data_IF_068876537167
#
_entry.id   IF_068876537167
#
_cell.length_a   1.000
_cell.length_b   1.000
_cell.length_c   1.000
_cell.angle_alpha   90.00
_cell.angle_beta   90.00
_cell.angle_gamma   90.00
#
_symmetry.space_group_name_H-M   'P 1'
#
loop_
_entity.id
_entity.type
_entity.pdbx_description
1 polymer ?
#
# COMPACT_ATOMS: atom_id res chain seq x y z
N UNK A 1 33.63 -14.05 -20.61
CA UNK A 1 32.64 -13.98 -21.69
C UNK A 1 33.36 -13.97 -23.23
N UNK A 2 32.33 -14.98 -23.77
CA UNK A 2 32.91 -14.65 -24.77
C UNK A 2 31.68 -13.43 -25.98
N UNK A 3 32.64 -12.32 -26.71
CA UNK A 3 31.76 -11.36 -27.10
C UNK A 3 32.33 -11.62 -28.96
N UNK A 4 31.50 -11.23 -29.44
CA UNK A 4 31.38 -10.94 -31.22
C UNK A 4 31.50 -9.22 -31.60
N UNK A 5 32.19 -8.96 -32.07
CA UNK A 5 32.92 -7.84 -32.67
C UNK A 5 32.82 -7.87 -34.18
N UNK A 6 32.13 -6.89 -34.75
CA UNK A 6 32.20 -6.28 -36.36
C UNK A 6 32.76 -5.12 -36.47
N UNK A 7 33.31 -4.31 -38.25
CA UNK A 7 34.09 -3.46 -37.61
C UNK A 7 33.16 -2.20 -37.92
N UNK A 8 33.56 -0.95 -37.35
CA UNK A 8 32.29 -0.11 -37.35
C UNK A 8 31.33 0.03 -36.74
N UNK A 9 31.08 -0.84 -35.88
CA UNK A 9 29.81 -1.00 -34.96
C UNK A 9 29.94 0.13 -33.82
N UNK A 10 28.80 0.47 -33.42
CA UNK A 10 28.72 1.31 -32.55
C UNK A 10 28.14 0.21 -30.84
N UNK A 11 28.10 1.17 -30.10
CA UNK A 11 28.05 0.11 -28.45
C UNK A 11 26.07 -0.26 -28.83
N UNK A 12 25.09 0.24 -29.36
CA UNK A 12 24.53 -0.30 -29.46
C UNK A 12 24.29 -1.75 -30.42
N UNK A 13 25.09 -1.38 -31.77
CA UNK A 13 25.02 -2.36 -32.19
C UNK A 13 25.72 -3.37 -31.94
N UNK A 14 26.92 -3.59 -31.06
CA UNK A 14 28.05 -4.29 -30.00
C UNK A 14 26.97 -4.81 -28.59
N UNK A 15 26.34 -4.16 -28.18
CA UNK A 15 25.00 -5.04 -27.24
C UNK A 15 24.13 -5.76 -27.76
N UNK A 16 23.60 -5.73 -29.14
CA UNK A 16 22.44 -6.50 -29.51
C UNK A 16 23.02 -7.55 -30.33
N UNK A 17 24.26 -7.72 -30.74
CA UNK A 17 24.99 -8.66 -30.90
C UNK A 17 25.53 -9.49 -30.16
N UNK A 18 25.40 -9.14 -29.04
CA UNK A 18 25.83 -9.90 -27.42
C UNK A 18 24.64 -10.28 -26.49
N UNK A 19 23.61 -9.72 -26.91
CA UNK A 19 22.28 -9.53 -25.59
C UNK A 19 22.55 -11.11 -24.90
N UNK A 20 22.71 -12.23 -25.71
CA UNK A 20 22.57 -13.21 -24.77
C UNK A 20 23.77 -13.53 -23.28
N UNK A 21 24.64 -12.84 -23.92
CA UNK A 21 26.16 -12.65 -23.09
C UNK A 21 25.83 -11.85 -22.19
N UNK A 22 24.76 -10.77 -22.73
CA UNK A 22 24.27 -9.62 -21.15
C UNK A 22 23.86 -10.25 -20.34
N UNK A 23 22.80 -11.18 -20.77
CA UNK A 23 22.04 -11.82 -20.00
C UNK A 23 22.34 -12.45 -19.18
N UNK A 24 23.11 -13.90 -19.64
CA UNK A 24 23.86 -14.21 -18.62
C UNK A 24 24.98 -13.70 -17.57
N UNK A 25 25.45 -13.02 -18.00
CA UNK A 25 26.39 -11.83 -17.28
C UNK A 25 25.67 -11.45 -15.99
N UNK A 26 24.29 -10.85 -16.45
CA UNK A 26 23.14 -10.13 -15.59
C UNK A 26 22.98 -11.52 -14.42
N UNK A 27 23.07 -12.45 -15.37
CA UNK A 27 22.00 -13.71 -14.16
C UNK A 27 22.77 -14.53 -13.32
N UNK A 28 24.50 -14.61 -13.82
CA UNK A 28 25.49 -14.91 -13.03
C UNK A 28 25.36 -13.91 -12.01
N UNK A 29 25.73 -11.94 -11.90
CA UNK A 29 26.01 -11.24 -11.14
C UNK A 29 24.76 -11.23 -9.76
N UNK A 30 23.45 -11.85 -10.49
CA UNK A 30 22.30 -11.67 -9.63
C UNK A 30 22.22 -12.64 -8.98
N UNK A 31 22.86 -13.71 -8.97
CA UNK A 31 22.32 -15.30 -8.48
C UNK A 31 21.75 -15.07 -6.84
N UNK A 32 23.05 -14.20 -6.55
CA UNK A 32 23.07 -14.34 -4.63
C UNK A 32 21.31 -13.52 -4.53
N UNK A 33 21.38 -12.35 -4.91
CA UNK A 33 20.13 -11.88 -5.28
C UNK A 33 18.77 -12.58 -5.19
N UNK A 34 18.88 -13.24 -6.37
CA UNK A 34 17.35 -14.35 -6.71
C UNK A 34 17.57 -15.53 -5.97
N UNK A 35 18.34 -15.96 -5.45
CA UNK A 35 17.85 -17.01 -4.27
C UNK A 35 17.44 -16.23 -3.43
N UNK A 36 17.96 -15.21 -2.73
CA UNK A 36 17.29 -14.22 -1.50
C UNK A 36 15.53 -14.52 -2.32
N UNK A 37 15.94 -14.02 -3.18
CA UNK A 37 14.08 -13.28 -4.06
C UNK A 37 13.43 -14.86 -4.02
N UNK A 38 13.94 -15.96 -4.18
CA UNK A 38 13.02 -17.29 -4.63
C UNK A 38 12.20 -17.84 -3.51
N UNK A 39 12.54 -17.21 -1.77
CA UNK A 39 12.17 -17.58 -1.16
C UNK A 39 10.92 -16.69 -0.73
N UNK A 40 10.42 -15.99 -1.59
CA UNK A 40 9.38 -14.81 -1.71
C UNK A 40 8.12 -15.34 -2.59
N UNK A 41 7.97 -16.22 -2.64
CA UNK A 41 7.11 -17.25 -3.80
C UNK A 41 6.60 -15.94 -4.79
N UNK A 42 6.23 -14.91 -5.03
CA UNK A 42 5.65 -13.93 -5.96
C UNK A 42 6.42 -13.41 -6.66
N UNK A 43 7.90 -13.76 -6.86
CA UNK A 43 8.50 -12.49 -8.13
C UNK A 43 8.88 -13.56 -8.70
N UNK A 44 8.73 -13.36 -10.56
CA UNK A 44 9.05 -13.88 -11.72
C UNK A 44 10.60 -13.01 -12.26
N UNK A 45 11.51 -14.20 -11.77
CA UNK A 45 12.66 -13.67 -12.31
C UNK A 45 12.85 -13.26 -13.73
N UNK A 46 11.75 -14.22 -14.29
CA UNK A 46 12.47 -13.91 -15.71
C UNK A 46 11.38 -12.75 -16.08
N UNK A 47 10.68 -12.57 -15.33
CA UNK A 47 10.24 -10.97 -15.83
C UNK A 47 11.07 -9.62 -15.36
N UNK A 48 11.80 -10.30 -14.62
CA UNK A 48 12.71 -9.00 -13.56
C UNK A 48 14.09 -8.79 -14.84
N UNK A 49 14.47 -10.37 -15.50
CA UNK A 49 15.90 -10.21 -16.31
C UNK A 49 15.22 -9.67 -17.47
N UNK A 50 14.25 -9.95 -18.21
CA UNK A 50 13.46 -9.06 -19.11
C UNK A 50 13.36 -7.51 -19.34
N UNK A 51 12.73 -7.19 -17.80
CA UNK A 51 12.84 -5.59 -17.64
C UNK A 51 13.89 -4.80 -17.66
N UNK A 52 15.21 -5.70 -17.54
CA UNK A 52 16.66 -5.17 -17.25
C UNK A 52 16.94 -4.78 -18.60
N UNK A 53 16.71 -6.23 -19.75
CA UNK A 53 16.97 -6.19 -21.00
C UNK A 53 16.46 -4.86 -21.47
N UNK A 54 15.02 -4.78 -21.12
CA UNK A 54 14.58 -3.29 -21.92
C UNK A 54 14.54 -2.04 -21.45
N UNK A 55 15.44 -2.13 -20.26
CA UNK A 55 15.77 -0.75 -19.65
C UNK A 55 17.13 -0.66 -20.31
N UNK A 56 17.94 -1.50 -20.84
CA UNK A 56 19.34 -1.09 -21.25
C UNK A 56 18.75 -1.10 -23.33
N UNK A 57 17.77 -1.09 -23.59
CA UNK A 57 17.65 -0.99 -24.56
C UNK A 57 17.14 0.32 -24.53
N UNK A 58 16.25 0.84 -24.15
CA UNK A 58 16.09 2.15 -23.88
C UNK A 58 17.10 2.92 -23.71
N UNK A 59 17.89 2.58 -22.67
CA UNK A 59 19.03 3.42 -22.88
C UNK A 59 19.96 3.68 -23.92
N UNK A 60 20.27 2.87 -24.83
CA UNK A 60 20.73 2.62 -26.19
C UNK A 60 19.83 3.36 -27.64
N UNK A 61 18.84 2.79 -27.27
CA UNK A 61 17.96 3.78 -28.33
C UNK A 61 17.85 4.92 -27.87
N UNK A 62 18.43 5.61 -26.82
CA UNK A 62 17.99 7.05 -26.02
C UNK A 62 16.39 7.77 -26.41
N UNK A 63 15.19 6.78 -25.87
CA UNK A 63 14.40 6.32 -25.71
C UNK A 63 13.88 7.00 -23.80
N UNK A 64 14.55 8.31 -23.70
CA UNK A 64 14.28 8.39 -22.10
C UNK A 64 12.57 8.80 -21.83
N UNK A 65 11.66 8.99 -22.35
CA UNK A 65 10.64 8.52 -22.12
C UNK A 65 9.78 7.31 -21.56
N UNK A 66 10.65 5.99 -22.69
CA UNK A 66 10.13 5.06 -22.62
C UNK A 66 10.69 4.63 -21.36
N UNK A 67 11.77 5.06 -21.31
CA UNK A 67 12.46 4.57 -19.32
C UNK A 67 12.10 5.10 -18.23
N UNK A 68 11.32 6.56 -17.99
CA UNK A 68 10.90 6.68 -17.16
C UNK A 68 9.70 6.51 -17.36
N UNK A 69 8.41 6.17 -18.49
CA UNK A 69 7.21 5.18 -18.30
C UNK A 69 8.02 3.72 -17.91
N UNK A 70 8.49 2.96 -18.39
CA UNK A 70 9.18 2.04 -17.40
C UNK A 70 9.37 2.12 -16.12
N UNK A 71 10.32 2.90 -15.71
CA UNK A 71 10.79 2.77 -14.11
C UNK A 71 9.55 3.26 -13.25
N UNK A 72 8.42 3.52 -13.77
CA UNK A 72 7.54 4.24 -12.85
C UNK A 72 6.30 2.93 -13.01
N UNK A 73 6.10 2.31 -13.89
CA UNK A 73 5.64 0.79 -13.89
C UNK A 73 6.22 -0.05 -13.16
N UNK A 74 7.62 -0.43 -12.84
CA UNK A 74 8.39 -1.17 -12.66
C UNK A 74 8.21 -0.66 -10.68
N UNK A 75 8.37 0.61 -10.56
CA UNK A 75 8.12 0.70 -9.21
C UNK A 75 6.58 0.54 -8.74
N UNK A 76 5.66 0.79 -9.45
CA UNK A 76 4.43 0.02 -9.26
C UNK A 76 4.46 -1.36 -9.10
N UNK A 77 4.91 -1.99 -9.64
CA UNK A 77 4.70 -3.78 -9.67
C UNK A 77 5.58 -4.16 -8.51
N UNK A 78 6.81 -3.45 -8.70
CA UNK A 78 7.43 -4.03 -6.84
C UNK A 78 7.10 -3.12 -5.51
N UNK A 79 5.99 -2.62 -5.94
CA UNK A 79 5.50 -1.85 -4.40
C UNK A 79 4.13 -2.65 -3.92
N UNK A 80 4.04 -4.00 -5.07
CA UNK A 80 2.62 -5.08 -4.31
C UNK A 80 3.21 -6.20 -3.74
N UNK A 81 4.58 -6.22 -4.06
CA UNK A 81 5.69 -7.33 -3.38
C UNK A 81 6.06 -6.71 -2.47
N UNK A 82 6.06 -7.57 -1.03
CA UNK A 82 6.83 -8.09 0.10
C UNK A 82 8.06 -7.95 0.08
N UNK A 83 8.61 -7.73 -0.33
CA UNK A 83 10.28 -7.89 -0.56
C UNK A 83 10.95 -6.25 -0.12
N UNK A 84 12.12 -6.22 0.76
CA UNK A 84 12.68 -5.59 0.66
C UNK A 84 13.80 -4.30 0.05
N UNK A 85 13.37 -2.94 0.25
CA UNK A 85 13.49 -1.71 -0.61
C UNK A 85 14.89 -2.42 -1.16
N UNK A 86 16.16 -2.36 -0.73
CA UNK A 86 17.19 -2.64 -0.46
C UNK A 86 17.73 -3.72 -1.69
N UNK A 87 16.81 -4.65 -1.63
CA UNK A 87 17.18 -5.87 -2.23
C UNK A 87 16.84 -5.15 -3.65
N UNK A 88 15.93 -4.67 -3.98
CA UNK A 88 15.31 -3.79 -5.34
C UNK A 88 16.06 -2.91 -5.79
N UNK A 89 16.82 -2.09 -4.85
CA UNK A 89 17.62 -1.32 -5.12
C UNK A 89 19.07 -2.13 -5.77
N UNK A 90 19.73 -3.04 -4.95
CA UNK A 90 20.73 -3.87 -4.98
C UNK A 90 20.79 -4.45 -6.66
N UNK A 91 19.37 -4.88 -7.61
CA UNK A 91 19.12 -5.31 -8.50
C UNK A 91 19.69 -4.36 -9.79
N UNK A 92 18.75 -3.13 -9.25
CA UNK A 92 19.46 -1.87 -10.22
C UNK A 92 20.87 -1.54 -10.51
N UNK A 93 21.91 -1.56 -8.89
CA UNK A 93 23.12 -1.73 -9.25
C UNK A 93 23.47 -2.69 -9.92
N UNK A 94 23.51 -4.09 -9.78
CA UNK A 94 23.86 -4.80 -10.60
C UNK A 94 23.52 -4.59 -12.59
N UNK A 95 22.52 -4.47 -12.45
CA UNK A 95 22.32 -3.96 -13.66
C UNK A 95 23.10 -2.87 -14.15
N UNK A 96 23.22 -1.62 -13.87
CA UNK A 96 24.48 -1.16 -13.92
C UNK A 96 25.75 -0.71 -13.86
N UNK A 97 26.37 -2.38 -13.15
CA UNK A 97 27.42 -2.30 -13.22
C UNK A 97 27.79 -3.63 -14.67
N UNK A 98 26.76 -4.23 -14.81
CA UNK A 98 27.03 -4.74 -15.84
C UNK A 98 26.83 -4.64 -17.03
N UNK A 99 25.76 -3.14 -17.19
CA UNK A 99 26.43 -2.28 -18.46
C UNK A 99 27.75 -1.75 -18.86
N UNK A 100 27.88 -1.32 -17.60
CA UNK A 100 29.43 -0.31 -17.06
C UNK A 100 30.95 -1.91 -17.90
N UNK A 101 30.58 -3.06 -17.79
CA UNK A 101 31.38 -4.66 -18.24
C UNK A 101 31.27 -4.31 -19.74
N UNK A 102 30.29 -4.55 -19.88
CA UNK A 102 29.87 -4.22 -21.32
C UNK A 102 30.57 -3.35 -22.43
N UNK A 103 30.08 -2.00 -21.94
CA UNK A 103 30.87 -0.91 -22.29
C UNK A 103 32.59 -0.82 -22.17
N UNK A 104 33.29 -1.07 -20.89
CA UNK A 104 34.38 -1.60 -20.90
C UNK A 104 35.13 -2.24 -22.31
N UNK A 105 34.60 -3.47 -22.00
CA UNK A 105 34.41 -4.86 -23.50
C UNK A 105 34.99 -4.09 -24.69
N UNK A 106 33.78 -2.89 -25.25
CA UNK A 106 33.73 -2.41 -26.16
C UNK A 106 34.39 -1.41 -26.40
N UNK A 107 35.14 -0.62 -25.88
CA UNK A 107 35.73 0.10 -25.85
C UNK A 107 37.23 0.04 -26.01
N UNK A 108 37.44 -1.38 -25.33
CA UNK A 108 38.67 -1.76 -25.23
C UNK A 108 39.45 -2.64 -26.97
N UNK A 109 38.33 -2.72 -27.30
CA UNK A 109 38.44 -3.04 -29.16
C UNK A 109 37.73 -1.95 -30.11
N UNK A 110 37.64 -0.65 -29.87
CA UNK A 110 36.94 0.53 -30.48
C UNK A 110 38.42 1.30 -30.82
N UNK A 111 38.52 1.91 -32.23
CA UNK A 111 38.72 2.90 -32.14
C UNK A 111 38.98 4.36 -31.28
N UNK A 112 39.74 4.51 -30.59
CA UNK A 112 39.84 5.18 -29.51
C UNK A 112 39.35 6.89 -29.17
N UNK A 113 38.26 7.12 -29.29
CA UNK A 113 37.84 8.78 -29.38
C UNK A 113 36.93 8.74 -27.81
N UNK A 114 37.97 9.64 -26.85
CA UNK A 114 37.63 9.36 -25.57
C UNK A 114 36.77 10.65 -25.05
N UNK A 115 35.95 11.13 -26.24
CA UNK A 115 35.33 12.45 -26.18
C UNK A 115 33.82 11.76 -26.67
N UNK A 116 33.91 10.92 -27.13
CA UNK A 116 32.90 9.43 -27.73
C UNK A 116 32.25 9.05 -26.23
N UNK A 117 33.57 8.11 -25.60
CA UNK A 117 33.69 7.72 -25.02
C UNK A 117 32.53 8.68 -23.52
N UNK A 118 33.12 9.64 -23.01
CA UNK A 118 32.65 10.68 -21.66
C UNK A 118 31.31 10.92 -22.27
N UNK A 119 30.79 11.28 -23.56
CA UNK A 119 29.48 11.75 -23.97
C UNK A 119 28.86 10.26 -23.29
N UNK A 120 28.83 9.43 -23.76
CA UNK A 120 28.18 8.42 -23.99
C UNK A 120 28.07 8.15 -22.21
N UNK A 121 29.02 8.10 -21.70
CA UNK A 121 29.23 7.59 -20.06
C UNK A 121 28.25 8.77 -19.47
N UNK A 122 27.95 10.28 -19.83
CA UNK A 122 27.76 10.86 -18.78
C UNK A 122 25.97 10.67 -19.45
N UNK A 123 25.37 10.60 -20.51
CA UNK A 123 24.57 9.91 -21.06
C UNK A 123 23.55 8.69 -20.30
N UNK A 124 24.53 7.64 -20.18
CA UNK A 124 24.53 6.30 -19.61
C UNK A 124 23.84 7.02 -17.66
N UNK A 125 24.93 7.45 -17.37
CA UNK A 125 24.59 7.81 -15.96
C UNK A 125 23.58 8.76 -15.67
N UNK A 126 23.12 9.56 -16.51
CA UNK A 126 21.76 10.33 -16.35
C UNK A 126 20.81 9.36 -16.22
N UNK A 127 20.59 9.10 -17.46
CA UNK A 127 19.88 7.52 -17.92
C UNK A 127 19.41 6.96 -16.44
N UNK A 128 20.50 5.75 -15.63
CA UNK A 128 20.28 5.58 -14.91
C UNK A 128 19.89 6.11 -13.83
N UNK A 129 20.15 7.14 -13.20
CA UNK A 129 19.83 8.08 -11.99
C UNK A 129 18.75 8.53 -12.41
N UNK A 130 17.78 8.87 -13.56
CA UNK A 130 16.54 9.19 -14.14
C UNK A 130 15.55 8.02 -13.84
N UNK A 131 16.20 6.81 -14.35
CA UNK A 131 15.30 5.89 -13.84
C UNK A 131 14.86 5.61 -12.57
N UNK A 132 16.37 5.69 -11.69
CA UNK A 132 16.51 4.86 -10.28
C UNK A 132 15.20 6.43 -9.48
N UNK A 133 15.71 7.23 -9.65
CA UNK A 133 14.88 8.38 -9.40
C UNK A 133 13.33 7.96 -9.74
N UNK A 134 12.89 7.86 -11.04
CA UNK A 134 11.60 7.58 -10.98
C UNK A 134 10.85 6.42 -10.30
N UNK A 135 11.62 5.28 -10.65
CA UNK A 135 11.29 3.90 -9.85
C UNK A 135 10.80 3.97 -8.39
N UNK A 136 11.91 4.66 -7.84
CA UNK A 136 11.76 4.67 -6.27
C UNK A 136 10.77 6.10 -6.23
N UNK A 137 10.41 6.92 -6.43
CA UNK A 137 9.28 7.83 -6.65
C UNK A 137 7.68 7.18 -6.71
N UNK A 138 7.95 6.45 -7.83
CA UNK A 138 6.80 5.50 -7.99
C UNK A 138 6.59 4.06 -7.11
N UNK A 139 7.47 4.00 -6.85
CA UNK A 139 7.23 2.73 -5.41
C UNK A 139 7.12 2.93 -4.53
N UNK A 140 7.50 4.47 -3.41
CA UNK A 140 7.28 4.74 -2.38
C UNK A 140 5.62 5.25 -2.70
N UNK A 141 5.02 6.00 -3.61
CA UNK A 141 3.44 6.40 -4.00
C UNK A 141 2.73 5.34 -3.38
N UNK A 142 3.40 4.43 -4.83
CA UNK A 142 2.67 3.33 -4.60
C UNK A 142 2.58 2.08 -3.51
N UNK A 143 3.41 2.18 -2.57
CA UNK A 143 3.58 1.24 -1.49
C UNK A 143 2.85 2.20 -0.11
N UNK A 144 2.82 3.06 -0.29
CA UNK A 144 2.42 4.17 1.02
C UNK A 144 0.56 3.74 0.83
N UNK A 145 0.12 3.88 -0.98
CA UNK A 145 -1.04 3.50 -0.98
C UNK A 145 -1.72 2.11 -0.74
N UNK A 146 -0.89 1.06 -0.87
CA UNK A 146 -1.12 -0.03 0.07
C UNK A 146 -0.89 -0.25 1.43
N UNK A 147 -0.27 0.36 1.69
CA UNK A 147 -0.37 0.82 3.42
C UNK A 147 -1.44 1.08 3.98
N UNK A 148 -1.86 2.43 2.99
CA UNK A 148 -3.27 3.06 3.50
C UNK A 148 -4.03 2.23 3.44
N UNK A 149 -4.56 1.73 2.52
CA UNK A 149 -5.75 0.85 2.15
C UNK A 149 -5.39 -0.19 3.08
N UNK A 150 -4.48 -1.37 3.19
CA UNK A 150 -4.14 -2.27 4.45
C UNK A 150 -4.92 -1.67 5.89
N UNK A 151 -4.69 -0.41 6.21
CA UNK A 151 -5.03 0.58 7.39
C UNK A 151 -6.72 0.65 7.27
N UNK A 152 -6.99 1.02 6.63
CA UNK A 152 -8.54 1.20 5.91
C UNK A 152 -9.23 -0.38 6.26
N UNK A 153 -8.85 -0.45 5.79
CA UNK A 153 -9.63 -2.55 5.65
C UNK A 153 -9.79 -2.79 6.95
N UNK A 154 -8.36 -2.53 7.76
CA UNK A 154 -8.64 -3.12 9.15
C UNK A 154 -9.44 -2.07 10.02
N UNK A 155 -9.71 -0.88 9.55
CA UNK A 155 -10.28 0.45 10.44
C UNK A 155 -12.09 -0.15 10.24
N UNK A 156 -12.13 -0.63 8.81
CA UNK A 156 -13.31 -1.02 8.57
C UNK A 156 -13.86 -2.20 9.26
N UNK A 157 -12.80 -3.70 9.42
CA UNK A 157 -13.15 -4.49 10.12
C UNK A 157 -13.54 -4.93 11.29
N UNK A 158 -12.56 -3.27 12.27
CA UNK A 158 -13.00 -2.88 13.16
C UNK A 158 -14.25 -2.60 14.04
N UNK A 159 -14.64 -1.64 13.02
CA UNK A 159 -16.06 -0.99 13.20
C UNK A 159 -17.58 -1.90 12.40
N UNK A 160 -17.68 -3.33 12.73
CA UNK A 160 -18.80 -3.73 11.85
C UNK A 160 -20.15 -3.34 12.07
N UNK A 161 -21.03 -2.74 11.39
CA UNK A 161 -22.05 -3.26 11.66
C UNK A 161 -22.88 -4.19 11.44
N UNK A 162 -23.65 -5.42 12.33
CA UNK A 162 -23.70 -6.68 12.46
C UNK A 162 -25.31 -6.81 11.86
N UNK A 163 -25.48 -6.82 10.82
CA UNK A 163 -27.00 -7.00 10.73
C UNK A 163 -27.33 -8.19 11.71
N UNK A 164 -28.22 -8.29 12.34
CA UNK A 164 -29.21 -9.62 13.10
C UNK A 164 -30.28 -10.09 12.77
N UNK A 165 -31.19 -8.68 11.59
CA UNK A 165 -32.73 -8.79 11.15
C UNK A 165 -32.40 -7.63 10.15
N UNK A 166 -33.26 -7.80 8.92
CA UNK A 166 -33.48 -7.16 7.86
C UNK A 166 -33.68 -5.98 8.45
N UNK A 167 -34.09 -5.49 9.50
CA UNK A 167 -34.42 -4.32 10.93
C UNK A 167 -33.54 -3.55 12.00
N UNK A 168 -32.64 -4.80 12.04
CA UNK A 168 -32.12 -4.43 13.39
C UNK A 168 -30.83 -4.96 13.08
N UNK A 169 -29.22 -4.01 13.81
CA UNK A 169 -28.03 -4.06 13.80
C UNK A 169 -27.48 -4.24 14.94
N UNK A 170 -26.40 -4.71 15.18
CA UNK A 170 -25.15 -4.21 16.57
C UNK A 170 -24.28 -3.40 15.97
N UNK A 171 -23.88 -2.52 16.64
CA UNK A 171 -22.47 -1.81 16.42
C UNK A 171 -21.58 -2.16 17.80
N UNK A 172 -20.57 -3.34 17.42
CA UNK A 172 -19.48 -3.84 18.89
C UNK A 172 -18.70 -2.89 18.91
N UNK A 173 -18.46 -1.91 19.87
CA UNK A 173 -17.43 -1.11 20.28
C UNK A 173 -16.08 -1.73 21.16
N UNK A 174 -14.87 -2.53 20.00
CA UNK A 174 -14.09 -3.01 20.83
C UNK A 174 -12.66 -2.38 20.84
N UNK A 175 -11.95 -1.89 22.02
CA UNK A 175 -10.47 -1.65 22.33
C UNK A 175 -10.96 -0.22 22.82
N UNK A 176 -9.95 0.30 22.83
CA UNK A 176 -9.84 2.03 22.86
C UNK A 176 -10.58 2.65 22.14
N UNK A 177 -11.30 3.60 22.11
CA UNK A 177 -11.82 4.41 21.52
C UNK A 177 -11.53 5.45 21.90
N UNK A 178 -10.97 6.49 20.62
CA UNK A 178 -10.30 8.19 20.65
C UNK A 178 -11.40 8.74 19.72
N UNK A 179 -10.94 10.05 19.46
CA UNK A 179 -11.55 10.97 19.02
C UNK A 179 -11.95 11.00 17.26
N UNK A 180 -10.79 10.13 17.03
CA UNK A 180 -10.64 10.21 15.15
C UNK A 180 -11.44 8.84 14.88
N UNK A 181 -11.54 7.75 15.41
CA UNK A 181 -12.18 7.12 15.59
C UNK A 181 -13.53 7.02 15.78
N UNK A 182 -14.01 7.53 16.97
CA UNK A 182 -15.51 8.44 17.09
C UNK A 182 -16.04 8.89 15.55
N UNK A 183 -15.24 9.50 15.20
CA UNK A 183 -15.70 10.13 14.01
C UNK A 183 -16.16 9.39 12.94
N UNK A 184 -14.58 8.31 12.63
CA UNK A 184 -14.72 7.22 11.46
C UNK A 184 -15.95 6.04 11.72
N UNK A 185 -16.43 6.13 13.16
CA UNK A 185 -17.89 5.51 13.71
C UNK A 185 -18.89 6.17 13.22
N UNK A 186 -18.84 7.03 13.50
CA UNK A 186 -20.05 8.31 13.42
C UNK A 186 -20.42 8.31 11.32
N UNK A 187 -19.72 8.44 11.02
CA UNK A 187 -19.96 8.01 9.19
C UNK A 187 -20.14 6.94 8.83
N UNK A 188 -19.33 5.74 9.23
CA UNK A 188 -19.15 4.59 8.61
C UNK A 188 -20.92 3.83 9.47
N UNK A 189 -21.38 4.34 10.41
CA UNK A 189 -23.05 4.05 10.89
C UNK A 189 -23.88 4.88 10.55
N UNK A 190 -23.73 5.64 10.30
CA UNK A 190 -25.18 7.04 9.20
C UNK A 190 -25.07 5.91 8.40
N UNK A 191 -23.95 6.29 6.96
CA UNK A 191 -24.09 5.50 5.91
C UNK A 191 -24.44 3.87 6.21
N UNK A 192 -24.20 3.15 6.86
CA UNK A 192 -24.95 1.57 6.94
C UNK A 192 -26.09 1.94 6.78
N UNK A 193 -26.97 2.53 8.10
CA UNK A 193 -28.41 2.95 8.28
C UNK A 193 -29.04 2.79 7.27
N UNK A 194 -28.92 3.96 6.41
CA UNK A 194 -29.28 4.42 5.13
C UNK A 194 -28.68 3.58 4.32
N UNK A 195 -27.82 2.89 3.98
CA UNK A 195 -27.78 1.63 2.98
C UNK A 195 -28.55 0.52 3.17
N UNK A 196 -28.57 0.09 4.60
CA UNK A 196 -29.28 -1.07 5.01
C UNK A 196 -30.88 -0.92 4.99
N UNK A 197 -30.91 0.59 5.47
CA UNK A 197 -32.71 0.41 5.91
C UNK A 197 -32.93 0.07 7.32
N UNK A 198 -31.95 0.10 8.23
CA UNK A 198 -31.93 -0.58 9.79
C UNK A 198 -32.63 0.64 10.56
N UNK A 199 -33.94 -0.03 10.95
CA UNK A 199 -35.04 0.43 11.50
C UNK A 199 -34.18 1.07 13.22
N UNK A 200 -33.23 0.45 13.72
CA UNK A 200 -32.88 0.21 15.29
C UNK A 200 -31.37 -0.30 14.92
N UNK A 201 -30.43 0.09 15.73
CA UNK A 201 -29.07 0.38 16.25
C UNK A 201 -28.97 -0.49 17.52
N UNK A 202 -27.98 -1.38 17.35
CA UNK A 202 -27.54 -2.06 19.65
C UNK A 202 -26.31 -1.42 19.02
N UNK A 203 -25.89 -0.20 19.84
CA UNK A 203 -24.34 0.18 20.14
C UNK A 203 -24.21 -0.56 21.46
N UNK A 204 -22.68 -1.54 21.35
CA UNK A 204 -22.74 -2.37 22.75
C UNK A 204 -21.18 -1.89 23.05
N UNK A 205 -21.05 -1.32 23.88
CA UNK A 205 -19.60 -0.69 24.62
C UNK A 205 -19.21 -2.04 25.70
N UNK A 206 -19.63 -3.06 25.40
CA UNK A 206 -19.27 -4.05 26.56
C UNK A 206 -17.41 -4.24 26.61
N UNK A 207 -17.17 -4.54 25.23
CA UNK A 207 -15.65 -4.45 24.49
C UNK A 207 -15.13 -2.96 24.57
N UNK A 208 -14.98 -1.85 25.71
CA UNK A 208 -14.77 -0.79 25.84
C UNK A 208 -13.94 -0.81 27.26
N UNK A 209 -12.86 -1.23 27.14
CA UNK A 209 -11.88 -0.74 28.34
C UNK A 209 -11.78 0.45 29.33
N UNK A 210 -11.80 1.14 28.53
CA UNK A 210 -11.33 2.84 29.41
C UNK A 210 -11.85 3.59 27.79
N UNK A 211 -12.72 4.92 28.29
CA UNK A 211 -13.15 5.40 27.82
C UNK A 211 -12.82 7.33 28.51
N UNK A 212 -11.89 8.21 27.95
CA UNK A 212 -12.16 9.16 28.55
C UNK A 212 -12.90 10.56 28.40
N UNK A 213 -13.15 11.48 29.37
CA UNK A 213 -13.73 12.13 29.43
C UNK A 213 -14.26 12.85 28.21
N UNK A 214 -13.46 13.06 27.12
CA UNK A 214 -13.01 13.87 25.97
C UNK A 214 -14.06 13.12 25.09
N UNK A 215 -13.82 11.31 25.44
CA UNK A 215 -14.65 11.12 24.28
C UNK A 215 -16.31 10.79 24.53
N UNK A 216 -16.95 10.68 25.81
CA UNK A 216 -18.20 10.65 25.83
C UNK A 216 -19.16 11.35 25.36
N UNK A 217 -18.85 12.76 24.96
CA UNK A 217 -19.64 13.46 24.21
C UNK A 217 -19.76 12.99 22.24
N UNK A 218 -19.04 12.32 21.91
CA UNK A 218 -18.65 11.79 20.82
C UNK A 218 -19.72 10.71 20.41
N UNK A 219 -19.54 9.24 22.08
CA UNK A 219 -20.57 8.51 21.62
C UNK A 219 -22.15 8.89 21.90
N UNK A 220 -22.38 9.52 22.65
CA UNK A 220 -23.69 10.51 22.47
C UNK A 220 -24.02 11.07 20.97
N UNK A 221 -22.96 11.50 20.15
CA UNK A 221 -23.39 12.37 19.14
C UNK A 221 -23.68 11.11 18.24
N UNK A 222 -23.43 10.20 18.27
CA UNK A 222 -23.27 9.01 17.43
C UNK A 222 -24.42 8.29 17.48
N UNK A 223 -25.02 8.03 18.48
CA UNK A 223 -26.26 7.57 19.09
C UNK A 223 -27.44 8.80 18.91
N UNK A 224 -27.20 10.52 18.83
CA UNK A 224 -28.31 11.07 18.65
C UNK A 224 -28.57 11.74 17.02
N UNK A 225 -27.36 11.43 16.29
CA UNK A 225 -26.80 10.95 14.68
C UNK A 225 -27.71 10.16 14.30
N UNK A 226 -27.66 8.92 14.99
CA UNK A 226 -28.52 7.92 14.34
C UNK A 226 -30.04 8.11 14.63
N UNK A 227 -30.58 8.63 15.83
CA UNK A 227 -32.20 8.98 15.75
C UNK A 227 -32.46 9.93 15.12
N UNK A 228 -31.55 11.05 14.35
CA UNK A 228 -31.91 11.93 14.08
C UNK A 228 -32.41 11.55 12.67
N UNK A 229 -31.49 10.30 11.98
CA UNK A 229 -31.83 9.78 10.49
C UNK A 229 -32.92 8.79 11.15
N UNK A 230 -34.00 8.77 12.05
CA UNK A 230 -34.87 8.38 12.12
C UNK A 230 -34.80 6.57 12.16
N UNK A 231 -33.58 6.30 13.12
CA UNK A 231 -33.36 4.80 13.35
C UNK A 231 -33.43 4.96 14.92
N UNK A 232 -33.88 4.13 15.59
CA UNK A 232 -33.43 4.16 17.20
C UNK A 232 -32.19 3.24 17.26
N UNK A 233 -31.57 3.79 18.63
CA UNK A 233 -30.57 3.66 18.97
C UNK A 233 -30.38 3.33 20.56
N UNK A 234 -30.02 2.01 20.47
CA UNK A 234 -30.08 1.15 22.17
C UNK A 234 -28.72 1.03 22.38
N UNK A 235 -28.53 1.59 23.69
CA UNK A 235 -27.16 1.48 23.95
C UNK A 235 -26.78 0.54 25.19
N UNK A 236 -25.97 -0.43 25.22
CA UNK A 236 -25.38 -1.45 25.61
C UNK A 236 -24.85 -1.33 26.79
N UNK A 237 -23.98 -2.48 27.72
CA UNK A 237 -22.81 -2.35 28.60
C UNK A 237 -22.24 -1.51 28.99
N UNK A 238 -22.91 -0.47 29.07
CA UNK A 238 -22.12 0.80 29.88
C UNK A 238 -22.10 0.37 31.32
N UNK A 239 -20.68 0.73 31.54
CA UNK A 239 -19.86 0.35 32.70
C UNK A 239 -20.19 1.59 33.67
N UNK A 240 -20.24 1.52 35.09
CA UNK A 240 -20.40 2.67 36.04
C UNK A 240 -19.68 3.84 35.93
N UNK A 241 -18.25 3.28 35.44
CA UNK A 241 -17.22 4.69 35.21
C UNK A 241 -17.68 5.89 34.36
N UNK A 242 -17.75 4.89 32.79
CA UNK A 242 -18.69 6.00 32.29
C UNK A 242 -19.76 6.43 32.40
N UNK A 243 -20.85 5.93 33.35
CA UNK A 243 -22.10 6.73 33.73
C UNK A 243 -21.45 7.67 34.57
N UNK A 244 -20.54 8.02 35.27
CA UNK A 244 -20.43 8.89 36.30
C UNK A 244 -19.92 10.22 35.27
N UNK A 245 -19.04 9.69 34.04
CA UNK A 245 -18.65 10.83 32.93
C UNK A 245 -20.03 11.37 32.77
N UNK A 246 -20.74 10.57 32.14
CA UNK A 246 -21.86 10.76 30.97
C UNK A 246 -22.58 12.37 32.36
N UNK A 247 -22.98 12.00 33.80
CA UNK A 247 -23.53 12.36 34.24
C UNK A 247 -22.57 13.74 34.73
N UNK A 248 -21.15 14.06 34.65
CA UNK A 248 -20.17 14.93 35.34
C UNK A 248 -20.46 16.23 34.01
N UNK A 249 -20.37 15.32 32.89
CA UNK A 249 -20.10 16.40 31.68
C UNK A 249 -21.80 16.55 31.61
N UNK A 250 -22.81 16.22 32.31
CA UNK A 250 -23.93 17.21 31.94
C UNK A 250 -25.09 16.63 30.30
N UNK A 251 -24.51 15.58 29.89
CA UNK A 251 -25.17 14.96 28.22
C UNK A 251 -26.29 14.58 28.31
N UNK A 252 -27.20 15.29 27.46
CA UNK A 252 -28.48 14.83 27.19
C UNK A 252 -28.73 13.67 26.23
N UNK A 253 -29.41 12.87 25.94
CA UNK A 253 -29.83 11.91 24.62
C UNK A 253 -30.95 12.40 24.66
N UNK A 254 -31.05 12.19 22.87
CA UNK A 254 -32.26 11.96 22.47
C UNK A 254 -33.45 11.07 22.62
N UNK A 255 -34.68 11.66 22.78
CA UNK A 255 -35.70 10.48 22.91
C UNK A 255 -35.61 9.51 22.33
N UNK A 256 -35.19 9.19 21.14
CA UNK A 256 -35.22 7.79 20.63
C UNK A 256 -33.99 6.96 20.66
N UNK A 257 -33.26 7.82 21.64
CA UNK A 257 -31.77 7.00 22.63
C UNK A 257 -32.83 6.31 23.95
N UNK A 258 -32.24 5.27 23.39
CA UNK A 258 -32.66 3.67 24.89
C UNK A 258 -31.32 2.95 25.34
N UNK A 259 -31.23 2.64 26.93
CA UNK A 259 -30.41 2.47 27.53
C UNK A 259 -30.63 0.58 27.62
N UNK A 260 -30.10 -0.42 27.70
CA UNK A 260 -30.20 -1.75 28.39
C UNK A 260 -29.12 -2.05 28.82
N UNK A 261 -29.23 -2.89 29.91
CA UNK A 261 -27.82 -3.81 30.49
C UNK A 261 -26.93 -5.01 29.62
N UNK A 262 -27.43 -4.98 28.80
CA UNK A 262 -27.22 -5.92 28.07
C UNK A 262 -27.21 -6.05 26.98
N UNK A 263 -26.14 -6.91 25.94
CA UNK A 263 -26.46 -6.87 24.45
C UNK A 263 -27.70 -8.00 24.22
N UNK A 264 -27.60 -8.77 25.14
CA UNK A 264 -28.64 -9.80 25.36
C UNK A 264 -30.03 -9.83 25.77
N UNK A 265 -29.93 -8.54 26.11
CA UNK A 265 -31.76 -8.28 27.15
C UNK A 265 -31.75 -7.22 25.57
N UNK A 266 -31.37 -6.24 24.85
CA UNK A 266 -31.66 -5.78 24.05
C UNK A 266 -32.36 -6.48 22.60
N UNK A 267 -31.23 -7.48 22.29
CA UNK A 267 -31.96 -8.77 21.36
C UNK A 267 -33.32 -9.34 21.75
N UNK A 268 -33.45 -10.09 22.62
CA UNK A 268 -34.74 -10.22 23.31
C UNK A 268 -35.87 -9.29 23.45
N UNK A 269 -35.69 -8.32 23.34
CA UNK A 269 -36.49 -7.45 23.93
C UNK A 269 -37.63 -6.58 22.18
N UNK A 270 -36.41 -6.57 21.61
CA UNK A 270 -36.51 -5.87 20.11
C UNK A 270 -36.78 -7.07 18.76
N UNK A 271 -36.62 -8.62 19.59
CA UNK A 271 -36.97 -9.40 18.32
C UNK A 271 -38.44 -10.19 18.70
N UNK A 272 -39.09 -9.15 18.88
CA UNK A 272 -40.49 -9.22 18.74
C UNK A 272 -41.15 -8.80 18.04
#
# INVERSE_FOLDING_TARGET
>A
MKLSYSGNQNFSEFYTANQNAFYELLKSKGEELFHIMRDSEEIDLELILESALTVVRMINEKNEQGLIMHAKEHGRNWAKYNLDLMLKLEWIQILRKSYWDFLYHYYKHAEENQLEFFELERHVNYNFDSYLKHFGSSYLVNKNEVFQSQREAIDELSLPVIPLTDKIAVLPLVGALDTLRAKKIEEHVLDKIYQLKIEQIIIDLSGVPYMDMAIVPHLIQIANGVAIQGCEAVITGIRPEITNTMIEVGITLHEKVTTMGTLRQAIEENSK
#
